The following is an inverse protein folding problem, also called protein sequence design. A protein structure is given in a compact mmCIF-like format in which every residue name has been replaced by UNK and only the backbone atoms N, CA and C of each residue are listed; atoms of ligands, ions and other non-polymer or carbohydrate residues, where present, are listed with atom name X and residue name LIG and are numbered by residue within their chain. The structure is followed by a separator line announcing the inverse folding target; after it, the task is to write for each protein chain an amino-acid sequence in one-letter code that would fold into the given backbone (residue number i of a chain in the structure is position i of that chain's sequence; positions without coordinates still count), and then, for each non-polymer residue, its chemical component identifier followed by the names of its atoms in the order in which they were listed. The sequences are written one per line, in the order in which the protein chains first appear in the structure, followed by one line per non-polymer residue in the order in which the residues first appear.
data_IF_862716225942
#
_entry.id   IF_862716225942
#
_cell.length_a   1.000
_cell.length_b   1.000
_cell.length_c   1.000
_cell.angle_alpha   90.00
_cell.angle_beta   90.00
_cell.angle_gamma   90.00
#
_symmetry.space_group_name_H-M   'P 1'
#
loop_
_entity.id
_entity.type
_entity.pdbx_description
1 polymer ?
#
# COMPACT_ATOMS: atom_id res chain seq x y z
N UNK A 1 -3.86 -17.01 3.56
CA UNK A 1 -2.58 -18.00 3.53
C UNK A 1 -2.94 -18.47 4.88
N UNK A 2 -2.43 -19.92 5.66
CA UNK A 2 -1.89 -20.07 6.18
C UNK A 2 -0.67 -20.26 6.60
N UNK A 3 0.08 -19.54 7.39
CA UNK A 3 1.56 -18.72 7.41
C UNK A 3 2.26 -20.42 8.36
N UNK A 4 1.83 -20.55 9.16
CA UNK A 4 2.34 -21.63 10.15
C UNK A 4 1.46 -22.71 10.33
N UNK A 5 1.79 -24.08 10.79
CA UNK A 5 1.09 -24.81 11.00
C UNK A 5 0.38 -24.48 12.23
N UNK A 6 -1.06 -24.98 12.38
CA UNK A 6 -2.42 -24.94 13.18
C UNK A 6 -2.71 -23.21 13.66
N UNK A 7 -2.09 -22.53 12.89
CA UNK A 7 -2.87 -21.36 12.50
C UNK A 7 -4.22 -21.06 11.62
N UNK A 8 -5.58 -20.15 12.06
CA UNK A 8 -6.43 -20.22 11.30
C UNK A 8 -6.16 -19.14 10.01
N UNK A 9 -7.45 -19.99 8.77
CA UNK A 9 -7.18 -18.91 8.02
C UNK A 9 -8.67 -17.79 8.17
N UNK A 10 -8.13 -17.06 8.89
CA UNK A 10 -9.33 -15.97 9.65
C UNK A 10 -10.33 -15.59 8.50
N UNK A 11 -9.64 -15.21 7.68
CA UNK A 11 -10.62 -14.54 6.26
C UNK A 11 -11.55 -15.66 5.25
N UNK A 12 -10.98 -16.93 5.72
CA UNK A 12 -12.05 -17.36 5.25
C UNK A 12 -13.00 -18.03 6.23
N UNK A 13 -12.75 -17.98 7.61
CA UNK A 13 -13.65 -18.07 8.36
C UNK A 13 -14.47 -16.78 8.70
N UNK A 14 -14.11 -15.76 8.57
CA UNK A 14 -15.25 -14.31 8.74
C UNK A 14 -16.01 -14.50 7.41
N UNK A 15 -15.71 -14.58 6.04
CA UNK A 15 -16.36 -14.92 5.23
C UNK A 15 -17.43 -16.19 5.20
N UNK A 16 -17.12 -17.61 5.41
CA UNK A 16 -17.99 -18.28 5.94
C UNK A 16 -19.56 -17.42 7.29
N UNK A 17 -19.07 -17.30 8.22
CA UNK A 17 -19.53 -16.25 8.97
C UNK A 17 -20.41 -15.20 8.33
N UNK A 18 -20.10 -14.18 7.55
CA UNK A 18 -20.98 -13.33 6.53
C UNK A 18 -22.01 -14.15 5.78
N UNK A 19 -21.62 -15.46 5.40
CA UNK A 19 -22.68 -16.12 4.18
C UNK A 19 -23.60 -16.66 5.27
N UNK A 20 -23.44 -17.46 6.95
CA UNK A 20 -24.18 -17.72 7.36
C UNK A 20 -24.72 -16.97 8.12
N UNK A 21 -24.57 -15.82 8.38
CA UNK A 21 -25.70 -14.31 8.56
C UNK A 21 -26.22 -14.20 7.25
N UNK A 22 -26.56 -14.67 6.25
CA UNK A 22 -27.22 -14.17 5.55
C UNK A 22 -27.00 -13.34 4.45
N UNK A 23 -25.56 -13.13 4.33
CA UNK A 23 -25.62 -12.42 2.97
C UNK A 23 -25.58 -12.94 1.80
N UNK A 24 -25.93 -12.25 0.32
CA UNK A 24 -25.74 -13.20 -1.07
C UNK A 24 -24.86 -12.59 -2.10
N UNK A 25 -24.37 -11.51 -0.85
CA UNK A 25 -23.40 -10.47 -2.25
C UNK A 25 -22.61 -9.76 -1.04
N UNK A 26 -21.27 -9.16 -1.49
CA UNK A 26 -19.98 -8.86 -1.04
C UNK A 26 -19.61 -7.78 -1.95
N UNK A 27 -19.30 -6.63 -1.55
CA UNK A 27 -19.22 -5.29 -2.00
C UNK A 27 -17.31 -4.86 -1.31
N UNK A 28 -16.27 -5.07 -2.05
CA UNK A 28 -15.72 -4.35 -0.85
C UNK A 28 -14.61 -3.63 -1.89
N UNK A 29 -13.21 -3.41 -1.34
CA UNK A 29 -12.37 -2.23 -2.12
C UNK A 29 -10.62 -2.78 -1.81
N UNK A 30 -9.96 -2.82 -2.77
CA UNK A 30 -8.42 -3.73 -2.82
C UNK A 30 -8.37 -4.51 -1.35
N UNK A 31 -8.68 -5.84 -1.94
CA UNK A 31 -8.40 -6.72 -0.73
C UNK A 31 -7.14 -6.79 -0.71
N UNK A 32 -6.45 -7.36 0.40
CA UNK A 32 -5.05 -7.81 0.50
C UNK A 32 -3.93 -8.80 -0.25
N UNK A 33 -5.40 -9.32 -0.56
CA UNK A 33 -4.64 -10.66 -1.37
C UNK A 33 -6.08 -11.23 -2.27
N UNK A 34 -5.76 -11.05 -3.66
CA UNK A 34 -7.04 -11.00 -4.77
C UNK A 34 -7.82 -12.58 -4.56
N UNK A 35 -6.70 -13.25 -4.14
CA UNK A 35 -7.54 -15.01 -3.72
C UNK A 35 -8.41 -14.62 -2.47
N UNK A 36 -8.28 -13.67 -1.98
CA UNK A 36 -9.32 -13.91 -0.60
C UNK A 36 -10.84 -13.57 -1.41
N UNK A 37 -11.22 -13.77 -2.69
CA UNK A 37 -12.66 -13.69 -3.74
C UNK A 37 -12.89 -15.15 -3.49
N UNK A 38 -12.09 -16.13 -3.46
CA UNK A 38 -12.13 -17.63 -3.76
C UNK A 38 -12.80 -18.03 -2.69
N UNK A 39 -12.99 -17.13 -1.16
CA UNK A 39 -13.63 -17.37 0.46
C UNK A 39 -14.51 -17.48 -0.07
N UNK A 40 -15.34 -16.86 -0.82
CA UNK A 40 -16.66 -16.55 -0.67
C UNK A 40 -17.46 -17.71 -1.63
N UNK A 41 -18.51 -18.42 -1.19
CA UNK A 41 -19.39 -18.74 -2.19
C UNK A 41 -20.76 -18.21 -2.72
N UNK A 42 -20.48 -16.81 -2.52
CA UNK A 42 -21.45 -15.68 -2.64
C UNK A 42 -20.42 -14.59 -3.87
N UNK A 43 -21.61 -14.54 -4.69
CA UNK A 43 -20.66 -13.16 -5.84
C UNK A 43 -20.43 -12.23 -4.69
N UNK A 44 -18.64 -11.64 -5.44
CA UNK A 44 -18.55 -10.65 -5.10
C UNK A 44 -18.11 -9.19 -5.84
N UNK A 45 -18.07 -7.93 -5.69
CA UNK A 45 -17.93 -6.82 -6.22
C UNK A 45 -16.26 -6.49 -5.92
N UNK A 46 -15.03 -6.67 -6.10
CA UNK A 46 -14.15 -6.26 -6.02
C UNK A 46 -13.50 -5.05 -6.33
N UNK A 47 -14.03 -3.86 -5.63
CA UNK A 47 -13.39 -2.63 -6.33
C UNK A 47 -12.24 -2.52 -6.35
N UNK A 48 -11.05 -1.30 -6.92
CA UNK A 48 -10.04 -0.98 -6.92
C UNK A 48 -9.97 0.46 -6.57
N UNK A 49 -9.09 0.83 -5.57
CA UNK A 49 -8.86 2.51 -5.70
C UNK A 49 -7.68 2.88 -6.41
N UNK A 50 -6.69 2.23 -7.55
CA UNK A 50 -5.61 2.38 -8.09
C UNK A 50 -5.89 3.71 -9.27
N UNK A 51 -7.15 3.38 -9.32
CA UNK A 51 -7.92 4.33 -10.22
C UNK A 51 -7.80 5.84 -9.58
N UNK A 52 -8.37 6.17 -8.54
CA UNK A 52 -8.71 7.16 -8.18
C UNK A 52 -7.72 8.12 -7.14
N UNK A 53 -6.83 6.94 -6.75
CA UNK A 53 -5.19 7.43 -6.18
C UNK A 53 -4.74 7.99 -7.70
N UNK A 54 -4.93 7.43 -8.54
CA UNK A 54 -3.75 7.68 -9.76
C UNK A 54 -4.19 9.02 -10.75
N UNK A 55 -5.64 9.08 -10.43
CA UNK A 55 -6.15 10.61 -11.35
C UNK A 55 -6.18 11.95 -10.01
N UNK A 56 -6.18 11.31 -8.94
CA UNK A 56 -5.38 12.49 -7.61
C UNK A 56 -4.25 13.57 -8.10
N UNK A 57 -3.01 11.96 -8.62
CA UNK A 57 -1.55 12.72 -8.72
C UNK A 57 -1.60 13.25 -10.08
N UNK A 58 -2.63 12.35 -11.30
CA UNK A 58 -2.01 12.94 -12.83
C UNK A 58 -2.97 14.93 -12.55
N UNK A 59 -3.82 14.99 -11.81
CA UNK A 59 -4.48 16.32 -12.12
C UNK A 59 -3.53 17.34 -11.12
N UNK A 60 -2.74 17.16 -10.28
CA UNK A 60 -1.38 17.68 -9.64
C UNK A 60 -0.13 18.10 -10.22
N UNK A 61 0.35 18.09 -11.43
CA UNK A 61 1.14 17.95 -12.38
C UNK A 61 2.42 18.20 -11.15
N UNK A 62 2.65 16.86 -10.77
CA UNK A 62 3.98 16.90 -10.43
C UNK A 62 5.10 16.63 -11.17
N UNK A 63 4.93 16.94 -12.05
CA UNK A 63 6.44 16.98 -13.24
C UNK A 63 5.84 15.45 -13.89
N UNK A 64 7.29 15.88 -14.75
CA UNK A 64 7.19 14.58 -15.84
C UNK A 64 8.21 13.57 -15.77
N UNK A 65 9.31 13.91 -14.17
CA UNK A 65 9.89 13.19 -13.91
C UNK A 65 9.69 12.01 -12.17
N UNK A 66 8.42 11.20 -12.74
CA UNK A 66 8.00 10.45 -11.36
C UNK A 66 8.59 8.88 -11.70
N UNK A 67 8.20 8.29 -10.59
CA UNK A 67 8.83 7.44 -10.78
C UNK A 67 7.72 6.64 -9.50
N UNK A 68 7.30 5.65 -9.95
CA UNK A 68 5.64 5.18 -8.86
C UNK A 68 6.22 3.72 -7.93
N UNK A 69 6.61 3.82 -6.79
CA UNK A 69 7.50 2.73 -5.78
C UNK A 69 6.12 1.43 -5.60
N UNK A 70 6.91 0.31 -5.67
CA UNK A 70 6.12 -0.69 -4.44
C UNK A 70 7.39 -0.51 -3.27
N UNK A 71 6.62 -0.80 -1.99
CA UNK A 71 7.08 -0.95 -0.85
C UNK A 71 7.79 -2.23 -0.53
N UNK A 72 7.16 -3.22 -1.35
CA UNK A 72 7.85 -4.66 -1.17
C UNK A 72 7.95 -5.25 -2.44
N UNK A 73 7.99 -6.25 -2.29
CA UNK A 73 7.35 -7.49 -3.45
C UNK A 73 6.36 -7.83 -3.54
N UNK A 74 5.41 -7.49 -3.03
CA UNK A 74 3.80 -8.44 -2.57
C UNK A 74 3.11 -6.74 -3.77
N UNK A 75 3.64 -5.65 -3.53
CA UNK A 75 2.75 -4.52 -3.90
C UNK A 75 2.82 -4.53 -5.60
N UNK A 76 3.71 -4.91 -6.05
CA UNK A 76 4.83 -4.61 -7.59
C UNK A 76 3.29 -4.32 -8.31
N UNK A 77 2.53 -5.76 -8.46
CA UNK A 77 1.23 -5.24 -9.62
C UNK A 77 0.56 -4.16 -8.99
N UNK A 78 0.24 -3.54 -8.13
CA UNK A 78 -0.51 -2.35 -7.99
C UNK A 78 0.17 -1.60 -8.63
N UNK A 79 1.58 -1.25 -7.69
CA UNK A 79 2.72 -0.06 -8.46
C UNK A 79 2.89 -0.08 -10.26
N UNK A 80 2.86 -1.10 -10.34
CA UNK A 80 2.43 -1.26 -11.87
C UNK A 80 1.67 -0.47 -12.49
N UNK A 81 0.20 -1.33 -12.14
CA UNK A 81 -1.02 -0.46 -12.45
C UNK A 81 -1.09 0.98 -12.28
N UNK A 82 -0.38 1.15 -11.25
CA UNK A 82 -0.69 3.14 -11.41
C UNK A 82 0.58 3.52 -11.72
N UNK A 83 1.88 3.11 -12.39
CA UNK A 83 2.93 2.97 -13.30
C UNK A 83 2.03 3.73 -14.05
N UNK A 84 1.35 2.23 -15.38
CA UNK A 84 0.89 2.77 -16.52
C UNK A 84 0.02 3.47 -16.53
N UNK A 85 -1.27 4.19 -15.73
CA UNK A 85 -2.06 4.93 -15.58
C UNK A 85 -1.33 6.20 -15.83
N UNK A 86 -0.36 6.73 -15.02
CA UNK A 86 0.60 7.87 -14.40
C UNK A 86 1.49 7.98 -15.78
N UNK A 87 2.06 7.22 -16.87
CA UNK A 87 2.55 6.67 -17.56
C UNK A 87 4.44 6.89 -16.87
N UNK A 88 4.55 6.57 -16.02
CA UNK A 88 5.36 6.26 -15.41
C UNK A 88 6.32 5.37 -15.41
N UNK A 89 7.41 5.46 -14.55
CA UNK A 89 8.66 4.03 -14.71
C UNK A 89 8.24 3.66 -13.34
N UNK A 90 8.71 2.38 -12.54
CA UNK A 90 8.37 1.88 -11.73
C UNK A 90 9.48 1.42 -10.86
N UNK A 91 9.99 1.88 -9.54
CA UNK A 91 10.68 0.93 -8.76
C UNK A 91 9.92 0.28 -7.36
N UNK A 92 10.98 -0.96 -7.04
CA UNK A 92 10.82 -1.85 -6.14
C UNK A 92 12.19 -1.62 -5.07
N UNK A 93 11.35 -2.00 -3.90
CA UNK A 93 11.61 -1.40 -2.56
C UNK A 93 12.54 -3.55 -1.88
N UNK A 94 13.22 -4.04 -2.59
CA UNK A 94 13.45 -5.39 -1.61
C UNK A 94 14.12 -5.46 -0.53
N UNK A 95 13.33 -5.69 0.25
CA UNK A 95 13.66 -5.54 1.83
C UNK A 95 14.18 -6.71 2.20
N UNK A 96 15.50 -6.72 2.29
CA UNK A 96 15.69 -8.61 2.47
C UNK A 96 16.44 -8.38 4.54
N UNK A 97 15.65 -9.02 4.80
CA UNK A 97 16.37 -9.77 6.13
C UNK A 97 17.41 -10.94 5.98
N UNK A 98 18.33 -10.15 6.52
CA UNK A 98 19.46 -11.22 6.26
C UNK A 98 19.63 -12.21 7.15
N UNK A 99 18.94 -11.80 9.07
CA UNK A 99 18.90 -12.62 9.97
C UNK A 99 17.85 -12.24 11.13
N UNK A 100 17.11 -12.41 11.76
CA UNK A 100 16.40 -12.17 13.15
C UNK A 100 17.16 -11.40 13.40
N UNK A 101 16.64 -10.00 13.52
CA UNK A 101 17.19 -8.85 14.90
C UNK A 101 18.79 -8.04 14.41
N UNK A 102 18.82 -8.31 12.92
CA UNK A 102 19.73 -7.57 12.01
C UNK A 102 18.77 -6.41 11.34
N UNK A 103 18.90 -5.46 11.18
CA UNK A 103 18.16 -4.12 10.46
C UNK A 103 18.33 -4.23 9.03
N UNK A 104 16.80 -4.50 8.49
CA UNK A 104 16.44 -4.29 6.96
C UNK A 104 17.67 -4.01 6.24
N UNK A 105 17.92 -4.36 5.51
CA UNK A 105 19.07 -3.84 3.92
C UNK A 105 17.69 -3.56 2.81
N UNK A 106 17.65 -2.19 2.69
CA UNK A 106 16.60 -1.85 1.90
C UNK A 106 17.73 -1.44 0.51
N UNK A 107 17.23 -2.37 -0.66
CA UNK A 107 17.70 -2.20 -2.16
C UNK A 107 16.39 -1.50 -3.12
N UNK A 108 16.89 -0.66 -3.78
CA UNK A 108 15.72 0.15 -4.74
C UNK A 108 16.15 -0.98 -6.24
N UNK A 109 15.20 -1.58 -6.65
CA UNK A 109 15.55 -1.57 -8.09
C UNK A 109 14.85 -1.01 -8.96
N UNK A 110 15.47 -0.19 -9.73
CA UNK A 110 14.90 1.19 -10.42
C UNK A 110 15.75 2.28 -10.26
N UNK A 111 15.69 3.53 -10.64
CA UNK A 111 16.50 4.69 -10.78
C UNK A 111 15.05 5.32 -10.12
N UNK A 112 15.37 6.41 -9.10
CA UNK A 112 15.06 7.10 -8.70
C UNK A 112 15.18 8.29 -8.14
N UNK A 113 16.80 8.29 -8.84
CA UNK A 113 17.47 10.09 -8.75
C UNK A 113 17.19 10.69 -9.11
N UNK A 114 16.72 12.46 -8.92
CA UNK A 114 16.60 13.48 -9.14
C UNK A 114 14.79 13.20 -9.31
N UNK A 115 14.08 12.10 -9.09
CA UNK A 115 13.07 11.89 -9.19
C UNK A 115 11.62 12.21 -8.17
N UNK A 116 10.50 11.79 -8.32
CA UNK A 116 9.45 12.39 -7.50
C UNK A 116 8.80 11.23 -7.42
N UNK A 117 9.20 10.34 -6.12
CA UNK A 117 8.54 9.52 -6.26
C UNK A 117 7.18 9.31 -5.23
N UNK A 118 6.59 8.12 -5.64
CA UNK A 118 4.92 7.90 -5.18
C UNK A 118 4.70 6.32 -4.76
N UNK A 119 5.17 6.47 -3.83
CA UNK A 119 4.92 5.13 -3.10
C UNK A 119 3.26 4.61 -2.82
N UNK A 120 2.68 3.27 -3.20
CA UNK A 120 1.52 3.04 -2.83
C UNK A 120 1.41 1.75 -2.65
N UNK A 121 0.59 1.43 -1.49
CA UNK A 121 0.03 0.05 -1.05
C UNK A 121 -0.92 -0.11 -0.61
N UNK A 122 -1.67 -1.11 -0.65
CA UNK A 122 -3.13 -1.19 -0.30
C UNK A 122 -3.93 -0.54 0.93
N UNK A 123 -2.75 -0.78 2.50
CA UNK A 123 -3.19 -0.46 3.75
C UNK A 123 -2.08 -0.17 4.04
N UNK A 124 -2.05 0.89 5.00
CA UNK A 124 -0.93 1.94 6.17
C UNK A 124 -1.85 1.40 7.55
N UNK A 125 -0.92 0.19 7.82
CA UNK A 125 -1.37 -0.13 9.66
C UNK A 125 -0.57 1.19 10.44
N UNK A 126 1.07 0.33 10.57
CA UNK A 126 1.67 1.19 11.77
C UNK A 126 2.76 2.22 11.27
N UNK A 127 2.75 2.05 9.42
CA UNK A 127 3.06 3.04 9.18
C UNK A 127 5.00 2.71 8.77
N UNK A 128 5.65 2.16 9.26
CA UNK A 128 6.94 1.48 9.26
C UNK A 128 7.56 0.96 8.61
N UNK A 129 6.59 0.52 7.29
CA UNK A 129 6.63 0.05 6.02
C UNK A 129 6.77 1.20 5.01
N UNK A 130 5.90 2.07 4.74
CA UNK A 130 6.24 3.42 3.88
C UNK A 130 7.29 4.47 4.50
N UNK A 131 7.43 4.77 5.46
CA UNK A 131 8.32 5.57 6.63
C UNK A 131 9.54 4.97 6.27
N UNK A 132 10.30 4.15 6.35
CA UNK A 132 11.78 3.48 6.10
C UNK A 132 11.71 3.64 4.32
N UNK A 133 10.54 3.17 3.08
CA UNK A 133 10.62 2.86 2.35
C UNK A 133 10.63 4.42 1.63
N UNK A 134 10.59 5.93 2.13
CA UNK A 134 10.50 6.83 2.07
C UNK A 134 11.74 7.54 2.25
N UNK A 135 12.31 7.42 3.54
CA UNK A 135 14.14 7.55 3.91
C UNK A 135 15.02 7.11 2.59
N UNK A 136 14.48 5.74 2.47
CA UNK A 136 15.48 5.03 1.50
C UNK A 136 15.25 5.68 -0.14
N UNK A 137 14.13 6.31 -0.13
CA UNK A 137 14.39 6.75 -1.42
C UNK A 137 15.04 8.21 -1.62
N UNK A 138 14.74 9.04 -0.49
CA UNK A 138 15.30 10.03 -0.17
C UNK A 138 16.79 10.05 -0.14
N UNK A 139 17.61 9.20 0.85
CA UNK A 139 19.00 8.74 0.37
C UNK A 139 19.31 8.43 -0.47
N UNK A 140 18.57 7.21 -1.97
CA UNK A 140 18.63 7.60 -3.34
C UNK A 140 18.45 8.47 -4.03
N UNK A 141 18.11 9.74 -3.45
CA UNK A 141 18.57 11.16 -4.37
C UNK A 141 16.86 11.34 -4.73
N UNK A 142 15.71 10.80 -4.62
CA UNK A 142 14.74 11.43 -4.97
C UNK A 142 14.40 12.69 -4.24
N UNK A 143 13.69 13.72 -5.29
CA UNK A 143 13.37 14.84 -5.39
C UNK A 143 12.00 15.31 -3.99
N UNK A 144 10.97 14.27 -4.20
CA UNK A 144 10.30 14.06 -2.97
C UNK A 144 9.70 13.01 -3.16
N UNK A 145 9.25 12.43 -1.95
CA UNK A 145 8.35 11.55 -1.35
C UNK A 145 7.15 11.21 -1.43
N UNK A 146 6.21 10.94 -2.15
CA UNK A 146 4.75 11.07 -1.41
C UNK A 146 4.58 9.70 -1.14
N UNK A 147 3.25 9.38 -0.69
CA UNK A 147 2.70 8.33 -0.48
C UNK A 147 1.05 7.99 -0.48
N UNK A 148 1.03 6.46 -0.80
CA UNK A 148 -0.72 6.52 -1.01
C UNK A 148 -1.54 4.99 -0.76
N UNK A 149 -2.51 5.04 -0.24
CA UNK A 149 -2.96 3.86 0.30
C UNK A 149 -4.57 3.62 -0.09
N UNK A 150 -5.12 2.59 -0.32
CA UNK A 150 -6.85 2.08 -0.38
C UNK A 150 -7.23 2.43 1.37
N UNK A 151 -6.21 1.84 2.41
CA UNK A 151 -7.04 1.52 3.71
C UNK A 151 -5.91 1.93 4.68
N UNK A 152 -6.30 3.32 5.01
CA UNK A 152 -5.51 4.04 6.14
C UNK A 152 -6.35 3.44 7.46
N UNK A 153 -5.20 2.45 8.20
CA UNK A 153 -5.41 1.65 9.65
C UNK A 153 -4.67 3.06 10.49
N UNK A 154 -3.89 2.98 9.94
CA UNK A 154 -2.97 4.07 11.29
C UNK A 154 -2.67 3.91 12.21
N UNK A 155 -2.61 3.06 13.08
CA UNK A 155 -2.66 2.38 14.40
C UNK A 155 -1.07 2.76 15.03
N UNK A 156 -1.39 3.15 16.09
CA UNK A 156 -0.28 2.73 16.89
C UNK A 156 0.71 4.02 16.60
N UNK A 157 1.84 4.10 16.66
CA UNK A 157 2.68 5.39 16.54
C UNK A 157 2.85 5.57 14.63
N UNK A 158 1.44 5.24 14.20
CA UNK A 158 1.46 5.44 12.70
C UNK A 158 1.92 7.30 12.43
N UNK A 159 0.77 8.23 12.75
CA UNK A 159 0.93 9.12 12.56
C UNK A 159 2.04 10.13 12.73
N UNK A 160 2.84 9.73 14.03
CA UNK A 160 4.41 10.53 14.58
C UNK A 160 5.13 9.86 13.71
N UNK A 161 4.81 8.80 12.94
CA UNK A 161 5.92 8.04 12.17
C UNK A 161 6.07 8.93 11.14
N UNK A 162 4.47 9.26 10.15
CA UNK A 162 4.46 10.15 9.06
C UNK A 162 5.00 11.81 8.93
N UNK A 163 4.72 12.42 10.20
CA UNK A 163 4.96 13.17 10.39
C UNK A 163 6.74 13.29 10.05
N UNK A 164 7.11 12.36 11.13
CA UNK A 164 8.75 12.12 11.32
C UNK A 164 9.45 11.71 9.72
N UNK A 165 8.59 11.76 9.10
CA UNK A 165 9.15 11.02 7.78
C UNK A 165 9.44 12.42 6.74
N UNK A 166 10.47 11.65 5.41
CA UNK A 166 10.27 12.92 4.71
C UNK A 166 9.12 12.13 3.43
N UNK A 167 7.86 11.87 3.84
CA UNK A 167 7.04 11.93 3.12
C UNK A 167 6.16 13.01 3.20
N UNK A 168 6.51 13.89 1.58
CA UNK A 168 5.84 15.52 1.35
C UNK A 168 3.88 15.40 1.91
N UNK A 169 3.36 13.80 1.33
CA UNK A 169 1.56 13.77 1.96
C UNK A 169 1.59 12.50 1.22
N UNK A 170 1.09 12.19 2.64
CA UNK A 170 0.21 10.82 2.57
C UNK A 170 -1.42 11.00 2.35
N UNK A 171 -2.14 10.58 0.68
CA UNK A 171 -3.06 10.12 0.22
C UNK A 171 -3.58 8.84 0.63
N UNK A 172 -5.13 8.78 1.58
CA UNK A 172 -5.77 7.27 1.49
C UNK A 172 -7.23 7.96 0.89
N UNK A 173 -7.82 6.50 0.57
CA UNK A 173 -9.24 6.94 0.83
C UNK A 173 -10.17 6.95 2.32
N UNK A 174 -11.53 7.19 2.42
CA UNK A 174 -12.33 7.38 3.19
C UNK A 174 -12.85 5.86 3.40
N UNK A 175 -12.05 4.49 3.09
CA UNK A 175 -12.45 3.41 3.10
C UNK A 175 -12.56 2.74 5.27
N UNK A 176 -11.84 3.70 5.82
CA UNK A 176 -11.57 3.61 7.15
C UNK A 176 -12.04 4.94 7.75
N UNK A 177 -12.88 5.43 8.61
CA UNK A 177 -13.23 6.44 8.92
C UNK A 177 -12.04 7.16 10.28
N UNK A 178 -11.24 8.14 10.04
CA UNK A 178 -10.07 8.29 10.34
C UNK A 178 -10.76 9.68 11.78
N UNK A 179 -10.52 9.89 12.83
CA UNK A 179 -11.11 10.72 13.81
C UNK A 179 -10.38 11.83 13.30
N UNK A 180 -11.09 13.26 13.68
CA UNK A 180 -10.57 14.53 13.51
C UNK A 180 -9.07 15.15 13.84
N UNK A 181 -8.51 14.65 14.81
CA UNK A 181 -7.28 14.53 15.17
C UNK A 181 -6.04 13.95 14.24
N UNK A 182 -6.52 13.27 13.46
CA UNK A 182 -5.07 12.63 12.21
C UNK A 182 -5.35 13.28 11.17
N UNK A 183 -5.89 14.55 11.18
CA UNK A 183 -6.15 15.16 9.76
C UNK A 183 -4.80 16.36 10.06
#
# INVERSE_FOLDING_TARGET
RKARSREPITAKLVANLIETAGATRMITLDMHAPQIQGFFDIPIDHLNAVRLLSDYFSERHLGDDLVVVSPDHGGVTRARKMADRLKAPIAIIDKRRPRPNVAEVMNIVGNVEGKVCIIIDDIIDTAGTITLAAKALREAGATKVYACCSHPVLSGPAMKRIEDSPIEKLVVTNSIALPEEKW
#
